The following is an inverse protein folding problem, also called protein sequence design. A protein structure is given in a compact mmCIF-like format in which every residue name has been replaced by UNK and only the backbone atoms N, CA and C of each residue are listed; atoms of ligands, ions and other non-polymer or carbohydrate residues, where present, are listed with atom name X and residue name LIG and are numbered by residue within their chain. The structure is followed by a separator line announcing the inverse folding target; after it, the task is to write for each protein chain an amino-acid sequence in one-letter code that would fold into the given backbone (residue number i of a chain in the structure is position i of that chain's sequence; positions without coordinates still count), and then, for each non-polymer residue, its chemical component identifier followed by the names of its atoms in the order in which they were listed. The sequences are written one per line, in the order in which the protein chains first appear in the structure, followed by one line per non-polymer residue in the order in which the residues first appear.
data_IF_979746439278
#
_entry.id   IF_979746439278
#
_cell.length_a   1.000
_cell.length_b   1.000
_cell.length_c   1.000
_cell.angle_alpha   90.00
_cell.angle_beta   90.00
_cell.angle_gamma   90.00
#
_symmetry.space_group_name_H-M   'P 1'
#
loop_
_entity.id
_entity.type
_entity.pdbx_description
1 polymer ?
#
# COMPACT_ATOMS: atom_id res chain seq x y z
N UNK A 1 -3.12 -16.81 3.22
CA UNK A 1 -2.76 -15.56 2.58
C UNK A 1 -3.79 -14.38 2.30
N UNK A 2 -4.78 -14.65 2.36
CA UNK A 2 -5.81 -13.55 2.11
C UNK A 2 -6.52 -13.26 4.01
N UNK A 3 -5.74 -13.27 4.79
CA UNK A 3 -6.49 -13.38 6.16
C UNK A 3 -5.97 -12.73 7.27
N UNK A 4 -6.31 -11.88 7.64
CA UNK A 4 -5.37 -10.38 8.49
C UNK A 4 -4.66 -10.56 9.37
N UNK A 5 -5.64 -11.60 10.05
CA UNK A 5 -4.90 -12.56 11.33
C UNK A 5 -3.38 -13.49 11.42
N UNK A 6 -3.18 -13.75 10.06
CA UNK A 6 -2.30 -14.17 9.19
C UNK A 6 -1.06 -13.03 8.49
N UNK A 7 -1.30 -13.15 6.81
CA UNK A 7 -0.42 -12.73 6.18
C UNK A 7 -1.03 -11.69 5.40
N UNK A 8 -2.28 -10.93 5.69
CA UNK A 8 -3.48 -9.86 5.39
C UNK A 8 -2.92 -8.69 5.92
N UNK A 9 -2.13 -8.24 5.93
CA UNK A 9 -1.83 -6.39 6.77
C UNK A 9 -2.87 -5.47 5.78
N UNK A 10 -2.83 -4.43 6.62
CA UNK A 10 -3.71 -2.94 5.95
C UNK A 10 -2.50 -2.54 5.09
N UNK A 11 -1.19 -3.28 5.28
CA UNK A 11 -0.17 -2.24 4.78
C UNK A 11 0.47 -3.71 3.30
N UNK A 12 -0.03 -4.80 3.47
CA UNK A 12 -0.14 -5.87 2.36
C UNK A 12 0.71 -6.99 2.87
N UNK A 13 1.74 -7.80 2.18
CA UNK A 13 1.36 -9.21 2.32
C UNK A 13 2.74 -9.45 3.61
N UNK A 14 2.54 -9.65 4.69
CA UNK A 14 3.52 -9.97 5.47
C UNK A 14 4.48 -10.96 5.25
N UNK A 15 6.17 -11.11 5.71
CA UNK A 15 6.67 -12.12 5.27
C UNK A 15 6.89 -13.14 5.80
N UNK A 16 5.74 -12.73 6.92
CA UNK A 16 6.22 -14.30 7.75
C UNK A 16 3.96 -14.33 8.68
N UNK A 17 3.01 -15.17 8.89
CA UNK A 17 1.88 -14.98 9.37
C UNK A 17 1.97 -14.61 10.47
N UNK A 18 1.37 -14.12 11.39
CA UNK A 18 1.35 -13.30 12.20
C UNK A 18 0.94 -14.26 13.19
N UNK A 19 0.29 -15.40 12.83
CA UNK A 19 -0.06 -16.51 13.69
C UNK A 19 1.47 -16.99 14.93
N UNK A 20 2.62 -16.76 13.93
CA UNK A 20 3.70 -16.93 14.56
C UNK A 20 4.18 -16.22 16.07
N UNK A 21 3.47 -15.40 15.86
CA UNK A 21 3.63 -14.57 17.22
C UNK A 21 3.20 -15.42 18.32
N UNK A 22 2.42 -16.23 18.88
CA UNK A 22 1.82 -16.58 19.26
C UNK A 22 2.05 -18.97 19.15
N UNK A 23 1.63 -18.92 18.22
CA UNK A 23 2.60 -20.34 17.74
C UNK A 23 3.79 -20.12 17.14
N UNK A 24 4.89 -20.04 17.69
CA UNK A 24 5.99 -19.76 16.49
C UNK A 24 7.06 -21.21 16.53
N UNK A 25 7.18 -20.82 15.13
CA UNK A 25 7.93 -22.16 14.81
C UNK A 25 9.70 -22.80 15.48
N UNK A 26 9.44 -24.14 15.71
CA UNK A 26 10.83 -24.26 16.00
C UNK A 26 11.31 -25.20 16.58
N UNK A 27 12.61 -25.48 16.97
CA UNK A 27 13.17 -27.36 16.95
C UNK A 27 14.08 -27.11 17.59
N UNK A 28 14.00 -28.78 18.50
CA UNK A 28 15.16 -29.04 19.30
C UNK A 28 16.60 -29.58 18.64
N UNK A 29 17.45 -28.79 19.05
CA UNK A 29 18.92 -29.39 19.21
C UNK A 29 19.75 -29.29 20.52
N UNK A 30 20.14 -30.12 20.58
CA UNK A 30 20.96 -30.59 21.38
C UNK A 30 20.71 -29.93 23.01
N UNK A 31 19.47 -29.99 23.47
CA UNK A 31 18.77 -29.75 24.16
C UNK A 31 18.75 -28.16 24.42
N UNK A 32 18.97 -26.95 23.03
CA UNK A 32 18.47 -25.77 23.15
C UNK A 32 17.05 -25.63 22.10
N UNK A 33 16.18 -25.06 22.23
CA UNK A 33 15.10 -24.57 21.40
C UNK A 33 15.43 -23.70 20.28
N UNK A 34 14.93 -23.59 19.54
CA UNK A 34 15.58 -22.53 18.33
C UNK A 34 14.16 -22.34 17.56
N UNK A 35 13.91 -20.91 17.55
CA UNK A 35 12.93 -20.86 17.08
C UNK A 35 12.33 -19.48 16.21
N UNK A 36 11.52 -19.33 15.24
CA UNK A 36 11.10 -18.26 14.26
C UNK A 36 9.83 -17.62 14.74
N UNK A 37 10.42 -16.28 15.53
CA UNK A 37 9.35 -15.74 15.83
C UNK A 37 8.50 -14.39 15.30
N UNK A 38 7.10 -14.47 15.14
CA UNK A 38 7.02 -13.08 14.40
C UNK A 38 7.67 -11.73 15.06
N UNK A 39 8.38 -11.10 13.97
CA UNK A 39 8.46 -9.77 14.32
C UNK A 39 7.99 -8.23 13.62
N UNK A 40 6.88 -7.89 13.60
CA UNK A 40 6.30 -6.85 12.90
C UNK A 40 7.69 -5.80 11.86
N UNK A 41 8.20 -5.36 12.58
CA UNK A 41 9.48 -4.28 12.23
C UNK A 41 11.00 -4.73 12.55
N UNK A 42 11.48 -4.25 13.02
CA UNK A 42 13.30 -4.41 13.02
C UNK A 42 13.14 -5.75 13.90
N UNK A 43 14.50 -6.76 12.82
CA UNK A 43 15.11 -8.17 13.63
C UNK A 43 15.42 -7.63 15.25
N UNK A 44 14.93 -8.40 16.19
CA UNK A 44 15.31 -8.73 17.62
C UNK A 44 16.48 -9.16 17.96
N UNK A 45 17.03 -9.79 16.77
CA UNK A 45 18.00 -10.38 16.72
C UNK A 45 19.36 -10.03 16.00
N UNK A 46 20.44 -10.31 16.22
CA UNK A 46 21.84 -9.85 15.57
C UNK A 46 22.17 -10.51 14.41
N UNK A 47 21.63 -12.06 14.56
CA UNK A 47 22.39 -12.52 13.37
C UNK A 47 21.61 -12.39 12.22
N UNK A 48 22.61 -12.12 11.05
CA UNK A 48 22.28 -12.63 9.88
C UNK A 48 21.72 -11.03 9.08
N UNK A 49 22.34 -10.01 9.40
CA UNK A 49 22.52 -8.45 9.19
C UNK A 49 22.13 -7.56 10.28
N UNK A 50 22.06 -7.08 11.23
CA UNK A 50 21.72 -6.54 12.27
C UNK A 50 20.39 -6.32 12.53
N UNK A 51 19.30 -5.20 11.60
CA UNK A 51 18.34 -4.98 12.14
C UNK A 51 17.38 -5.32 10.64
N UNK A 52 17.35 -5.85 9.62
CA UNK A 52 16.86 -5.84 8.83
C UNK A 52 15.98 -7.49 8.93
N UNK A 53 14.89 -7.81 8.69
CA UNK A 53 14.24 -8.54 9.37
C UNK A 53 12.71 -9.16 8.15
N UNK A 54 12.85 -10.55 7.67
CA UNK A 54 12.50 -11.01 6.86
C UNK A 54 11.05 -12.01 8.05
N UNK A 55 11.31 -11.79 9.32
CA UNK A 55 9.97 -12.53 9.69
C UNK A 55 8.83 -12.04 10.39
N UNK A 56 7.99 -11.00 9.66
CA UNK A 56 6.62 -9.96 9.52
C UNK A 56 6.76 -8.97 8.71
N UNK A 57 7.71 -8.19 8.68
CA UNK A 57 7.48 -7.04 7.75
C UNK A 57 7.38 -6.96 6.32
N UNK A 58 6.20 -5.67 5.68
CA UNK A 58 6.06 -5.99 4.30
C UNK A 58 7.25 -5.33 3.28
N UNK A 59 7.68 -6.45 2.44
CA UNK A 59 8.52 -6.13 1.66
C UNK A 59 7.74 -6.00 0.33
N UNK A 60 7.78 -4.77 -0.24
CA UNK A 60 7.49 -4.19 -1.58
C UNK A 60 7.89 -5.51 -2.70
N UNK A 61 9.36 -5.87 -2.73
CA UNK A 61 9.99 -7.19 -3.95
C UNK A 61 9.20 -8.42 -4.24
N UNK A 62 8.81 -8.44 -2.63
CA UNK A 62 7.55 -10.27 -2.61
C UNK A 62 6.32 -10.16 -2.68
N UNK A 63 5.89 -8.71 -2.12
CA UNK A 63 4.60 -8.02 -2.75
C UNK A 63 4.08 -7.88 -4.39
N UNK A 64 4.75 -7.41 -5.09
CA UNK A 64 4.99 -7.27 -6.47
C UNK A 64 5.25 -8.71 -7.41
N UNK A 65 5.93 -9.44 -6.65
CA UNK A 65 6.03 -10.97 -7.62
C UNK A 65 4.65 -11.40 -7.02
N UNK A 66 4.10 -11.22 -5.87
CA UNK A 66 2.70 -12.07 -5.36
C UNK A 66 1.67 -11.53 -6.40
N UNK A 67 1.59 -10.21 -6.43
CA UNK A 67 0.78 -9.61 -7.50
C UNK A 67 1.05 -9.58 -8.83
N UNK A 68 1.73 -9.72 -9.56
CA UNK A 68 1.72 -10.29 -10.66
C UNK A 68 1.34 -11.75 -10.86
N UNK A 69 1.40 -12.35 -9.95
CA UNK A 69 1.36 -13.66 -10.12
C UNK A 69 -0.04 -14.17 -9.89
N UNK A 70 -0.85 -13.65 -9.21
CA UNK A 70 -2.33 -13.15 -9.22
C UNK A 70 -2.78 -12.41 -10.57
N UNK A 71 -2.25 -11.86 -10.91
CA UNK A 71 -2.85 -11.19 -12.25
C UNK A 71 -2.73 -11.92 -13.64
N UNK A 72 -1.33 -13.04 -13.58
CA UNK A 72 -1.29 -13.62 -14.17
C UNK A 72 -2.77 -15.20 -14.07
N UNK A 73 -2.39 -15.56 -13.03
CA UNK A 73 -3.60 -16.94 -12.73
C UNK A 73 -4.63 -16.17 -13.11
N UNK A 74 -5.24 -15.08 -12.93
CA UNK A 74 -6.44 -14.34 -13.66
C UNK A 74 -6.97 -14.80 -14.94
N UNK A 75 -5.73 -14.73 -15.27
CA UNK A 75 -5.99 -14.71 -17.43
C UNK A 75 -6.09 -15.96 -17.60
N UNK A 76 -5.73 -16.80 -16.68
CA UNK A 76 -6.32 -18.71 -17.16
C UNK A 76 -7.44 -18.62 -16.43
N UNK A 77 -8.20 -18.17 -15.10
CA UNK A 77 -8.70 -18.87 -14.56
C UNK A 77 -10.47 -17.88 -14.39
N UNK A 78 -9.79 -16.62 -15.16
CA UNK A 78 -11.43 -15.41 -15.54
C UNK A 78 -11.77 -15.35 -14.04
N UNK A 79 -13.45 -14.99 -14.65
CA UNK A 79 -14.35 -14.90 -13.21
C UNK A 79 -14.82 -15.65 -12.37
N UNK A 80 -14.61 -16.71 -12.68
CA UNK A 80 -14.68 -18.32 -12.59
C UNK A 80 -14.25 -18.84 -11.01
N UNK A 81 -12.89 -18.37 -11.38
CA UNK A 81 -12.06 -18.56 -9.96
C UNK A 81 -12.38 -17.35 -8.84
N UNK A 82 -13.23 -17.58 -7.60
CA UNK A 82 -13.31 -16.71 -6.58
C UNK A 82 -12.78 -17.01 -5.28
N UNK A 83 -12.27 -15.96 -4.75
CA UNK A 83 -11.53 -16.14 -3.67
C UNK A 83 -12.00 -15.57 -2.54
N UNK A 84 -12.43 -15.80 -1.15
CA UNK A 84 -12.77 -14.75 0.15
C UNK A 84 -12.02 -13.99 0.61
N UNK A 85 -11.74 -12.40 0.39
CA UNK A 85 -11.00 -11.22 0.36
C UNK A 85 -11.59 -9.81 0.93
N UNK A 86 -11.21 -10.00 2.72
CA UNK A 86 -10.14 -10.60 3.35
C UNK A 86 -10.75 -12.28 3.61
N UNK A 87 -10.22 -12.49 4.02
CA UNK A 87 -10.77 -14.31 4.55
C UNK A 87 -12.34 -13.65 6.09
N UNK A 88 -12.95 -14.42 5.81
CA UNK A 88 -13.80 -14.54 7.20
C UNK A 88 -14.78 -13.56 6.35
N UNK A 89 -14.49 -12.34 5.41
CA UNK A 89 -15.59 -11.23 4.88
C UNK A 89 -16.91 -11.72 4.52
N UNK A 90 -16.96 -12.64 4.20
CA UNK A 90 -18.28 -12.46 2.83
C UNK A 90 -17.91 -12.27 1.57
N UNK A 91 -16.81 -11.37 1.25
CA UNK A 91 -16.51 -10.89 0.17
C UNK A 91 -16.05 -11.79 -0.58
N UNK A 92 -16.81 -12.24 -2.18
CA UNK A 92 -15.69 -12.96 -3.34
C UNK A 92 -15.47 -12.15 -4.24
N UNK A 93 -13.49 -12.13 -4.20
CA UNK A 93 -13.65 -11.63 -5.42
C UNK A 93 -12.39 -12.53 -6.44
N UNK A 94 -12.15 -12.16 -7.49
CA UNK A 94 -11.90 -13.08 -8.66
C UNK A 94 -10.07 -12.93 -8.76
N UNK A 95 -9.14 -13.16 -8.92
CA UNK A 95 -7.55 -12.98 -8.68
C UNK A 95 -7.31 -11.53 -8.58
N UNK A 96 -7.82 -10.98 -9.80
CA UNK A 96 -7.64 -9.34 -10.44
C UNK A 96 -7.95 -8.53 -9.33
N UNK A 97 -9.22 -8.28 -8.64
CA UNK A 97 -9.62 -7.78 -8.14
C UNK A 97 -8.68 -8.12 -6.45
N UNK A 98 -8.24 -9.44 -6.34
CA UNK A 98 -7.18 -9.32 -5.52
C UNK A 98 -6.17 -8.76 -4.81
N UNK A 99 -5.48 -8.73 -6.53
CA UNK A 99 -4.29 -8.41 -7.10
C UNK A 99 -4.33 -6.32 -6.55
N UNK A 100 -5.15 -5.90 -6.93
CA UNK A 100 -5.63 -4.68 -6.66
C UNK A 100 -5.78 -4.12 -5.60
N UNK A 101 -6.55 -5.16 -4.53
CA UNK A 101 -7.06 -4.88 -2.96
C UNK A 101 -5.47 -4.90 -2.35
N UNK A 102 -4.26 -5.67 -2.90
CA UNK A 102 -2.89 -6.30 -2.44
C UNK A 102 -2.36 -4.15 -2.65
N UNK A 103 -2.48 -4.21 -3.95
CA UNK A 103 -1.95 -2.88 -4.74
C UNK A 103 -2.36 -1.57 -3.54
N UNK A 104 -3.92 -1.48 -3.35
CA UNK A 104 -3.92 -0.37 -2.61
C UNK A 104 -3.62 -0.37 -1.47
N UNK A 105 -3.64 -1.34 -0.33
CA UNK A 105 -2.95 -1.57 0.39
C UNK A 105 -1.58 -0.95 0.60
N UNK A 106 -0.69 -1.47 -0.41
CA UNK A 106 0.64 -0.56 -0.54
C UNK A 106 0.42 0.75 -0.79
N UNK A 107 -0.29 1.41 -1.85
CA UNK A 107 0.03 2.18 -2.11
C UNK A 107 -0.59 3.63 -0.93
N UNK A 108 -1.29 3.04 0.10
CA UNK A 108 -2.04 3.49 1.05
C UNK A 108 -0.86 4.04 2.29
N UNK A 109 0.31 3.09 2.56
CA UNK A 109 1.72 3.03 2.97
C UNK A 109 2.27 4.83 2.51
N UNK A 110 2.40 4.99 1.51
CA UNK A 110 2.52 6.40 1.19
C UNK A 110 1.27 7.68 0.84
N UNK A 111 0.05 6.75 0.74
CA UNK A 111 -0.47 8.31 0.69
C UNK A 111 -1.23 9.04 2.33
N UNK A 112 -1.56 9.88 2.12
CA UNK A 112 -2.11 11.01 3.12
C UNK A 112 -3.24 10.12 3.57
N UNK A 113 -3.42 10.41 4.96
CA UNK A 113 -4.77 9.98 5.52
C UNK A 113 -5.98 11.27 5.55
N UNK A 114 -6.89 11.27 5.75
CA UNK A 114 -7.58 12.38 6.57
C UNK A 114 -7.15 13.56 7.10
N UNK A 115 -5.83 13.02 8.00
CA UNK A 115 -5.25 13.97 8.55
C UNK A 115 -4.15 14.38 8.17
N UNK A 116 -3.58 14.24 6.71
CA UNK A 116 -2.60 14.60 6.20
C UNK A 116 -1.16 13.78 6.32
N UNK A 117 -1.67 12.75 7.05
CA UNK A 117 -0.57 12.11 7.64
C UNK A 117 -0.11 10.44 6.36
N UNK A 118 0.96 9.95 6.36
CA UNK A 118 1.51 9.21 5.83
C UNK A 118 1.49 8.14 6.80
N UNK A 119 1.50 6.94 6.70
CA UNK A 119 2.03 5.41 7.40
C UNK A 119 3.79 5.14 7.39
N UNK A 120 4.21 5.95 6.29
CA UNK A 120 5.16 5.53 5.87
C UNK A 120 6.36 6.52 6.99
N UNK A 121 6.15 7.54 7.29
CA UNK A 121 6.35 8.86 8.39
C UNK A 121 6.20 8.47 9.71
N UNK A 122 5.41 7.25 10.24
CA UNK A 122 5.18 6.77 11.58
C UNK A 122 5.32 7.57 12.78
N UNK A 123 4.42 8.85 12.56
CA UNK A 123 3.48 10.18 12.77
C UNK A 123 4.76 10.70 13.42
N UNK A 124 5.42 10.88 12.64
CA UNK A 124 7.04 12.11 12.84
C UNK A 124 5.89 13.43 12.20
N UNK A 125 5.53 14.28 13.21
CA UNK A 125 5.05 15.32 12.83
C UNK A 125 5.85 16.42 11.97
N UNK A 126 6.77 16.16 11.74
CA UNK A 126 7.96 17.30 10.67
C UNK A 126 7.46 16.96 9.12
N UNK A 127 7.51 15.32 9.17
CA UNK A 127 7.25 15.01 8.37
C UNK A 127 5.66 14.90 7.11
N UNK A 128 4.68 14.74 8.41
CA UNK A 128 3.52 14.95 8.14
C UNK A 128 2.54 16.25 7.84
N UNK A 129 3.42 17.61 8.17
CA UNK A 129 2.84 18.96 8.46
C UNK A 129 3.67 19.68 7.80
N UNK A 130 4.53 19.47 8.22
CA UNK A 130 5.68 21.08 8.36
C UNK A 130 5.59 21.80 6.64
N UNK A 131 5.59 22.43 6.15
CA UNK A 131 5.34 22.87 4.61
C UNK A 131 6.34 22.74 3.94
N UNK A 132 7.76 22.65 4.60
CA UNK A 132 9.65 22.48 4.10
C UNK A 132 9.18 21.30 4.02
N UNK A 133 8.66 20.09 4.77
CA UNK A 133 8.76 18.70 4.77
C UNK A 133 7.91 17.79 4.06
N UNK A 134 6.66 17.92 4.24
CA UNK A 134 5.37 17.32 4.11
C UNK A 134 5.24 16.65 2.76
N UNK A 135 6.01 17.52 1.35
CA UNK A 135 5.46 16.64 0.61
C UNK A 135 6.98 16.32 -0.32
N UNK A 136 7.92 15.72 0.66
CA UNK A 136 8.76 14.69 0.64
C UNK A 136 8.61 13.47 0.97
N UNK A 137 8.50 12.53 0.12
CA UNK A 137 7.82 10.92 0.56
C UNK A 137 9.53 10.21 0.47
N UNK A 138 9.84 9.81 1.78
CA UNK A 138 11.13 8.63 2.19
C UNK A 138 10.53 7.38 1.26
N UNK A 139 11.37 6.41 1.03
CA UNK A 139 11.12 5.28 0.68
C UNK A 139 12.41 4.80 1.64
N UNK A 140 11.92 3.28 1.80
CA UNK A 140 12.58 2.66 2.86
C UNK A 140 12.65 1.05 2.56
N UNK A 141 13.59 0.35 3.00
CA UNK A 141 14.07 -0.81 2.44
C UNK A 141 12.79 -1.85 3.20
N UNK A 142 11.85 -2.09 3.92
CA UNK A 142 10.69 -2.57 4.54
C UNK A 142 9.46 -1.89 5.05
N UNK A 143 8.64 -2.14 5.66
CA UNK A 143 7.57 -1.68 6.29
C UNK A 143 7.17 -2.52 7.38
N UNK A 144 6.73 -1.60 8.18
CA UNK A 144 6.23 -2.25 9.49
C UNK A 144 5.11 -3.05 9.33
N UNK A 145 4.66 -4.21 9.82
CA UNK A 145 3.41 -4.90 9.67
C UNK A 145 2.41 -4.51 9.81
N UNK A 146 1.97 -3.82 11.21
CA UNK A 146 1.11 -3.13 11.66
C UNK A 146 0.84 -1.87 11.42
N UNK A 147 1.60 -0.94 11.58
CA UNK A 147 1.42 0.81 11.06
C UNK A 147 1.95 1.15 10.08
N UNK A 148 2.77 0.30 9.22
CA UNK A 148 3.14 0.92 7.81
C UNK A 148 4.24 1.99 7.75
N UNK A 149 4.86 2.07 9.00
CA UNK A 149 6.21 3.09 9.40
C UNK A 149 7.31 2.46 8.47
N UNK A 150 7.99 3.24 7.97
CA UNK A 150 9.18 2.52 7.05
C UNK A 150 10.70 2.22 8.39
N UNK A 151 11.04 1.64 7.43
CA UNK A 151 12.24 0.50 8.27
C UNK A 151 13.40 0.22 7.49
N UNK A 152 14.41 0.40 7.93
CA UNK A 152 15.71 -0.35 7.49
C UNK A 152 16.15 0.81 6.31
N UNK A 153 17.06 0.65 5.64
CA UNK A 153 18.05 1.46 4.88
C UNK A 153 16.72 2.84 4.28
N UNK A 154 16.77 3.90 4.36
CA UNK A 154 16.37 5.17 3.48
C UNK A 154 16.80 5.32 2.44
N UNK A 155 16.17 6.06 1.34
CA UNK A 155 16.26 6.61 0.02
C UNK A 155 16.21 5.15 -0.47
N UNK A 156 15.80 3.93 -0.27
CA UNK A 156 15.63 2.73 -1.05
C UNK A 156 14.67 3.05 -1.98
N UNK A 157 14.95 3.44 -3.48
CA UNK A 157 14.33 3.59 -4.58
C UNK A 157 14.63 2.15 -6.27
N UNK A 158 15.23 1.46 -4.62
CA UNK A 158 14.83 -0.04 -5.22
C UNK A 158 13.67 -0.42 -5.59
N UNK A 159 13.46 -1.78 -5.32
CA UNK A 159 12.06 -2.55 -5.15
C UNK A 159 11.26 -1.52 -4.54
N UNK A 160 10.94 -0.59 -3.72
CA UNK A 160 10.26 0.39 -3.04
C UNK A 160 10.15 1.47 -4.13
N UNK A 161 10.84 1.73 -5.53
CA UNK A 161 9.75 2.08 -6.08
C UNK A 161 8.97 1.51 -6.76
N UNK A 162 8.65 0.53 -7.11
CA UNK A 162 7.75 -0.41 -7.61
C UNK A 162 6.16 0.35 -7.20
N UNK A 163 6.05 0.94 -6.29
CA UNK A 163 4.56 1.52 -5.30
C UNK A 163 4.32 2.73 -6.99
N UNK A 164 5.53 2.88 -7.58
CA UNK A 164 4.63 3.98 -8.85
C UNK A 164 4.47 3.26 -9.49
N UNK A 165 4.40 1.84 -10.15
CA UNK A 165 3.77 0.71 -11.09
C UNK A 165 2.04 0.46 -10.38
N UNK A 166 2.33 0.10 -9.25
CA UNK A 166 1.14 0.15 -8.43
C UNK A 166 0.32 1.35 -8.71
N UNK A 167 0.81 2.53 -8.65
CA UNK A 167 0.00 3.92 -8.78
C UNK A 167 -0.40 3.75 -10.12
N UNK A 168 0.60 3.93 -11.10
CA UNK A 168 -0.16 3.84 -12.64
C UNK A 168 -1.27 2.46 -13.05
N UNK A 169 -0.99 1.25 -11.99
CA UNK A 169 -2.23 0.52 -12.45
C UNK A 169 -3.26 0.38 -11.94
N UNK A 170 -3.42 0.98 -10.58
CA UNK A 170 -4.63 0.66 -9.72
C UNK A 170 -5.14 2.32 -9.10
N UNK A 171 -3.81 3.57 -9.03
CA UNK A 171 -4.01 4.56 -8.85
C UNK A 171 -5.74 4.97 -9.05
N UNK A 172 -6.18 5.12 -9.88
CA UNK A 172 -7.21 5.79 -10.44
C UNK A 172 -8.73 4.75 -9.51
N UNK A 173 -8.80 3.54 -8.76
CA UNK A 173 -9.14 3.22 -8.86
C UNK A 173 -9.46 2.99 -6.61
N UNK A 174 -8.10 3.62 -6.36
CA UNK A 174 -7.53 3.45 -5.59
C UNK A 174 -8.01 4.12 -4.28
N UNK A 175 -8.85 3.92 -3.14
CA UNK A 175 -9.62 4.16 -2.15
C UNK A 175 -8.93 5.14 -1.40
N UNK A 176 -9.27 5.97 -0.37
CA UNK A 176 -8.34 6.89 0.26
C UNK A 176 -7.64 5.67 1.49
N UNK A 177 -6.99 6.13 2.14
CA UNK A 177 -5.97 5.55 3.19
C UNK A 177 -7.01 5.39 4.39
N UNK A 178 -7.27 4.50 5.07
CA UNK A 178 -8.34 4.28 6.12
C UNK A 178 -10.12 4.22 6.03
N UNK A 179 -10.46 4.40 4.65
CA UNK A 179 -11.89 4.60 4.31
C UNK A 179 -12.43 3.26 4.45
N UNK A 180 -13.57 2.99 4.67
CA UNK A 180 -14.22 1.72 4.86
C UNK A 180 -14.70 1.02 3.92
N UNK A 181 -14.70 -0.60 3.90
CA UNK A 181 -14.59 -1.31 2.38
C UNK A 181 -16.13 -1.57 2.06
N UNK A 182 -17.13 -1.83 2.98
CA UNK A 182 -18.42 -2.14 2.69
C UNK A 182 -19.39 -0.94 2.79
N UNK A 183 -20.91 -1.57 1.72
CA UNK A 183 -21.28 -0.15 1.67
C UNK A 183 -21.90 0.46 3.00
N UNK A 184 -22.08 -0.73 3.99
CA UNK A 184 -22.98 -0.31 5.18
C UNK A 184 -21.59 0.34 6.12
N UNK A 185 -20.37 0.25 6.12
CA UNK A 185 -19.55 0.79 6.85
C UNK A 185 -19.45 2.08 5.99
N UNK A 186 -19.05 2.10 5.01
CA UNK A 186 -18.82 3.48 3.18
C UNK A 186 -20.40 4.26 4.15
N UNK A 187 -21.28 3.89 4.12
CA UNK A 187 -22.61 4.60 4.54
C UNK A 187 -22.36 5.29 5.58
N UNK A 188 -22.35 4.66 6.90
CA UNK A 188 -22.06 4.87 8.12
C UNK A 188 -20.86 5.99 7.96
N UNK A 189 -19.81 6.43 7.33
CA UNK A 189 -18.50 7.15 6.99
C UNK A 189 -19.24 8.36 6.18
N UNK A 190 -20.13 7.77 4.97
CA UNK A 190 -20.46 9.06 4.39
C UNK A 190 -21.20 9.94 5.03
N UNK A 191 -22.04 9.68 6.01
CA UNK A 191 -23.26 10.05 6.66
C UNK A 191 -22.67 11.02 8.23
N UNK A 192 -21.39 10.90 8.52
CA UNK A 192 -20.63 11.48 9.11
C UNK A 192 -20.10 12.59 9.26
N UNK A 193 -19.79 13.10 7.65
CA UNK A 193 -18.97 13.77 7.25
C UNK A 193 -20.37 14.58 6.62
N UNK A 194 -20.02 15.96 7.85
CA UNK A 194 -20.39 17.17 7.57
C UNK A 194 -18.90 18.19 6.38
N UNK A 195 -18.79 18.17 5.43
CA UNK A 195 -18.24 18.91 4.25
C UNK A 195 -17.86 20.36 4.66
N UNK A 196 -16.72 20.14 5.57
CA UNK A 196 -16.50 21.67 6.29
C UNK A 196 -15.08 22.29 4.43
N UNK A 197 -16.21 22.44 3.50
CA UNK A 197 -15.23 22.89 2.19
C UNK A 197 -14.73 24.17 2.66
N UNK A 198 -13.79 24.11 3.58
CA UNK A 198 -12.90 25.38 3.62
C UNK A 198 -11.52 24.87 3.14
N UNK A 199 -11.27 25.68 2.28
CA UNK A 199 -9.91 25.97 1.27
C UNK A 199 -9.32 26.91 2.41
N UNK A 200 -8.14 26.43 2.38
CA UNK A 200 -6.74 27.30 3.51
C UNK A 200 -6.17 28.15 2.03
N UNK A 201 -6.68 28.28 1.03
CA UNK A 201 -6.65 29.29 -0.24
C UNK A 201 -7.82 29.93 -0.54
N UNK A 202 -7.28 31.36 -0.58
CA UNK A 202 -8.30 32.35 -0.26
C UNK A 202 -8.51 32.33 -1.85
N UNK A 203 -10.01 32.85 -2.31
CA UNK A 203 -10.96 32.67 -3.07
C UNK A 203 -10.58 33.20 -4.35
N UNK A 204 -9.44 33.22 -5.01
CA UNK A 204 -8.72 34.09 -5.55
C UNK A 204 -7.93 33.60 -6.74
N UNK A 205 -7.96 32.08 -7.04
CA UNK A 205 -7.34 31.63 -8.15
C UNK A 205 -8.49 30.70 -9.07
N UNK A 206 -8.76 31.65 -9.85
CA UNK A 206 -9.81 31.03 -11.33
C UNK A 206 -9.37 29.74 -11.83
N UNK A 207 -9.70 28.53 -11.48
CA UNK A 207 -9.55 27.22 -11.34
C UNK A 207 -8.55 26.79 -12.63
N UNK A 208 -7.51 26.24 -13.01
CA UNK A 208 -6.28 25.67 -13.80
C UNK A 208 -7.62 24.33 -14.93
N UNK A 209 -8.64 24.02 -13.48
CA UNK A 209 -8.71 23.08 -14.58
C UNK A 209 -9.96 23.37 -15.46
N UNK A 210 -10.56 25.26 -15.37
CA UNK A 210 -10.97 25.83 -16.41
C UNK A 210 -11.10 26.19 -17.84
N UNK A 211 -9.10 25.91 -17.32
CA UNK A 211 -8.37 26.52 -18.72
C UNK A 211 -8.25 25.15 -19.70
N UNK A 212 -7.72 24.07 -19.25
CA UNK A 212 -7.71 22.86 -19.88
C UNK A 212 -9.20 22.36 -20.62
N UNK A 213 -10.18 22.52 -20.49
CA UNK A 213 -11.13 22.34 -20.99
C UNK A 213 -11.69 23.14 -22.49
N UNK A 214 -11.08 23.78 -23.08
CA UNK A 214 -11.01 24.90 -23.61
C UNK A 214 -9.72 24.51 -24.58
N UNK A 215 -8.71 23.89 -24.57
CA UNK A 215 -7.74 23.42 -25.46
C UNK A 215 -8.17 21.95 -26.23
N UNK A 216 -7.84 22.79 -27.78
CA UNK A 216 -8.35 21.44 -28.67
C UNK A 216 -8.21 20.20 -28.83
N UNK A 217 -9.51 19.75 -29.33
CA UNK A 217 -9.11 17.85 -29.41
C UNK A 217 -8.06 17.88 -30.82
N UNK A 218 -7.38 18.09 -31.08
CA UNK A 218 -6.92 17.63 -32.11
C UNK A 218 -5.17 17.71 -31.59
N UNK A 219 -4.97 16.60 -31.32
CA UNK A 219 -2.86 16.46 -31.10
C UNK A 219 -3.02 14.94 -31.52
N UNK A 220 -3.08 14.90 -32.69
CA UNK A 220 -2.36 14.65 -33.66
C UNK A 220 -1.09 15.65 -34.54
N UNK A 221 -0.26 15.57 -33.92
CA UNK A 221 1.11 16.31 -34.84
C UNK A 221 0.67 16.27 -36.30
N UNK A 222 1.13 17.74 -36.61
CA UNK A 222 1.17 17.81 -38.22
C UNK A 222 1.79 16.93 -38.75
N UNK A 223 1.59 16.02 -39.88
CA UNK A 223 2.37 14.87 -40.57
C UNK A 223 1.95 15.42 -42.09
N UNK A 224 2.02 17.27 -42.14
CA UNK A 224 2.20 17.10 -44.18
C UNK A 224 3.38 16.94 -44.13
N UNK A 225 3.88 16.78 -45.65
CA UNK A 225 5.14 16.56 -46.24
C UNK A 225 6.14 17.44 -46.24
N UNK A 226 5.61 18.94 -46.05
CA UNK A 226 6.55 20.03 -45.83
C UNK A 226 7.60 20.05 -44.23
N UNK A 227 7.02 19.16 -43.22
CA UNK A 227 7.40 19.05 -41.94
C UNK A 227 8.56 17.40 -41.60
N UNK A 228 9.13 17.54 -43.13
CA UNK A 228 10.23 16.45 -43.03
C UNK A 228 11.38 16.78 -43.79
#
# INVERSE_FOLDING_TARGET
MLDEDEFFSEHGIRSLSKKHKDEPWGMDVHGQRYEVNYWPGDSKSGMFGGNSNWRGPIWLATNFLLIESLQRFYQYYGDELQVECPTGSGDYMNLVAVAEEIQHRIIHIFGRDMQGRRATNGGNPKLDHDPHFRDYVWFYEFFHADDGRGLGASHQTGWSGLVAYHILQSGVSCRLPKTPRTPRSTANHYFDETIDSQSEFGDDNRSAFSMMSAYDRNTLGDISPDAL
#
